data_IF_776924209708
#
_entry.id   IF_776924209708
#
_cell.length_a   1.000
_cell.length_b   1.000
_cell.length_c   1.000
_cell.angle_alpha   90.00
_cell.angle_beta   90.00
_cell.angle_gamma   90.00
#
_symmetry.space_group_name_H-M   'P 1'
#
loop_
_entity.id
_entity.type
_entity.pdbx_description
1 polymer ?
#
# COMPACT_ATOMS: atom_id res chain seq x y z
N UNK A 1 27.56 11.91 -25.81
CA UNK A 1 27.62 11.51 -24.21
C UNK A 1 26.10 11.78 -23.96
N UNK A 2 25.33 9.88 -24.04
CA UNK A 2 23.88 9.63 -24.30
C UNK A 2 23.69 10.07 -22.14
N UNK A 3 22.22 10.99 -22.55
CA UNK A 3 21.38 11.06 -21.25
C UNK A 3 21.18 9.71 -20.53
N UNK A 4 22.16 9.54 -19.65
CA UNK A 4 21.48 8.22 -18.49
C UNK A 4 19.92 8.19 -18.48
N UNK A 5 19.10 7.45 -19.10
CA UNK A 5 17.35 7.82 -18.68
C UNK A 5 17.19 7.07 -17.63
N UNK A 6 17.31 8.05 -16.35
CA UNK A 6 16.87 7.74 -15.10
C UNK A 6 15.69 7.10 -15.24
N UNK A 7 15.40 5.94 -14.74
CA UNK A 7 13.96 5.34 -14.47
C UNK A 7 13.16 6.07 -13.72
N UNK A 8 12.22 7.09 -14.61
CA UNK A 8 11.38 7.77 -13.76
C UNK A 8 10.28 7.61 -12.76
N UNK A 9 11.00 6.21 -12.16
CA UNK A 9 9.90 5.44 -11.28
C UNK A 9 10.09 5.66 -9.98
N UNK A 10 11.25 5.44 -9.27
CA UNK A 10 11.92 5.74 -8.42
C UNK A 10 12.67 6.87 -7.51
N UNK A 11 12.19 7.37 -6.49
CA UNK A 11 12.60 8.68 -5.66
C UNK A 11 14.06 8.11 -5.27
N UNK A 12 15.22 8.84 -5.15
CA UNK A 12 16.14 9.44 -4.55
C UNK A 12 15.74 9.55 -3.17
N UNK A 13 15.29 8.65 -2.06
CA UNK A 13 15.22 8.99 -0.72
C UNK A 13 16.22 9.35 0.37
N UNK A 14 16.38 9.98 1.24
CA UNK A 14 17.47 10.03 2.18
C UNK A 14 17.61 8.35 3.03
N UNK A 15 18.57 8.15 3.81
CA UNK A 15 18.54 6.62 4.64
C UNK A 15 16.72 7.13 5.84
N UNK A 16 17.18 8.24 6.48
CA UNK A 16 16.45 8.38 7.23
C UNK A 16 14.97 8.60 7.40
N UNK A 17 14.41 8.66 5.38
CA UNK A 17 13.16 8.47 5.37
C UNK A 17 12.83 6.61 4.73
N UNK A 18 13.55 6.22 4.18
CA UNK A 18 13.35 4.59 3.83
C UNK A 18 13.46 4.81 5.76
N UNK A 19 13.79 4.48 6.34
CA UNK A 19 13.83 4.35 8.25
C UNK A 19 12.98 4.38 8.32
N UNK A 20 11.86 5.87 8.41
CA UNK A 20 10.90 6.16 8.72
C UNK A 20 9.59 5.04 8.36
N UNK A 21 9.56 5.46 6.74
CA UNK A 21 8.67 4.79 6.09
C UNK A 21 8.04 3.36 6.70
N UNK A 22 9.86 2.17 6.30
CA UNK A 22 9.55 0.88 6.86
C UNK A 22 9.13 0.83 8.51
N UNK A 23 9.94 1.66 9.41
CA UNK A 23 9.18 1.56 10.81
C UNK A 23 7.84 1.99 11.21
N UNK A 24 7.24 2.61 10.45
CA UNK A 24 5.70 3.21 10.07
C UNK A 24 4.43 1.88 9.38
N UNK A 25 5.86 1.00 8.25
CA UNK A 25 5.03 0.21 7.88
C UNK A 25 5.09 -0.88 8.54
N UNK A 26 5.90 -0.99 9.36
CA UNK A 26 6.02 -2.28 10.11
C UNK A 26 5.18 -2.60 10.98
N UNK A 27 5.17 -1.24 11.85
CA UNK A 27 3.98 -0.91 13.24
C UNK A 27 2.93 -1.21 12.46
N UNK A 28 2.74 -0.47 11.36
CA UNK A 28 1.17 -0.59 11.31
C UNK A 28 1.13 -2.30 10.68
N UNK A 29 1.80 -2.66 10.14
CA UNK A 29 0.98 -4.42 9.70
C UNK A 29 1.51 -5.19 11.18
N UNK A 30 1.99 -4.95 12.07
CA UNK A 30 2.37 -5.61 13.78
C UNK A 30 1.31 -4.97 14.26
N UNK A 31 0.24 -3.86 14.02
CA UNK A 31 -1.07 -3.55 15.07
C UNK A 31 -2.16 -3.91 14.03
N UNK A 32 -2.61 -4.17 12.68
CA UNK A 32 -3.04 -4.61 11.76
C UNK A 32 -3.49 -5.89 11.86
N UNK A 33 -2.31 -6.61 11.62
CA UNK A 33 -2.22 -8.23 11.55
C UNK A 33 -2.73 -8.81 12.75
N UNK A 34 -2.84 -8.73 13.56
CA UNK A 34 -3.81 -9.36 14.70
C UNK A 34 -5.15 -8.90 14.73
N UNK A 35 -5.83 -7.76 14.76
CA UNK A 35 -6.96 -7.46 14.20
C UNK A 35 -7.38 -8.16 12.76
N UNK A 36 -7.31 -8.40 11.86
CA UNK A 36 -7.39 -9.02 11.12
C UNK A 36 -7.50 -9.94 11.05
N UNK A 37 -6.58 -10.99 11.71
CA UNK A 37 -6.33 -12.54 11.92
C UNK A 37 -8.13 -13.12 12.77
N UNK A 38 -8.18 -11.81 13.81
CA UNK A 38 -9.55 -12.02 14.76
C UNK A 38 -10.59 -11.55 13.52
N UNK A 39 -11.04 -11.06 12.77
CA UNK A 39 -11.89 -10.85 11.70
C UNK A 39 -11.75 -11.82 10.80
N UNK A 40 -10.80 -11.96 10.42
CA UNK A 40 -10.85 -13.67 9.42
C UNK A 40 -10.66 -15.33 9.95
N UNK A 41 -10.70 -15.16 11.25
CA UNK A 41 -10.43 -16.34 11.88
C UNK A 41 -8.39 -16.91 11.81
N UNK A 42 -8.45 -17.93 12.95
CA UNK A 42 -6.73 -18.36 12.75
C UNK A 42 -6.81 -20.00 12.04
N UNK A 43 -8.13 -20.38 11.43
CA UNK A 43 -7.81 -21.06 10.56
C UNK A 43 -6.51 -21.38 9.40
N UNK A 44 -5.79 -22.14 9.16
CA UNK A 44 -5.05 -21.62 7.89
C UNK A 44 -5.33 -21.58 7.09
N UNK A 45 -6.57 -21.99 6.03
CA UNK A 45 -6.80 -21.55 5.40
C UNK A 45 -7.69 -19.87 5.07
N UNK A 46 -7.88 -19.16 6.40
CA UNK A 46 -7.84 -17.84 6.05
C UNK A 46 -6.71 -16.99 7.15
N UNK A 47 -5.86 -17.42 7.47
CA UNK A 47 -4.67 -16.84 8.05
C UNK A 47 -3.88 -16.66 7.07
N UNK A 48 -3.35 -17.47 6.56
CA UNK A 48 -2.45 -17.13 4.99
C UNK A 48 -2.92 -15.94 4.14
N UNK A 49 -4.10 -16.01 3.58
CA UNK A 49 -4.19 -14.85 2.86
C UNK A 49 -4.59 -13.22 3.60
N UNK A 50 -5.25 -13.69 4.58
CA UNK A 50 -5.45 -12.70 6.01
C UNK A 50 -3.52 -12.14 6.23
N UNK A 51 -2.82 -12.67 6.02
CA UNK A 51 -1.29 -12.01 6.47
C UNK A 51 -0.62 -11.99 4.84
N UNK A 52 -0.91 -12.30 3.98
CA UNK A 52 -0.64 -11.71 2.88
C UNK A 52 -1.57 -10.41 2.19
N UNK A 53 -2.45 -10.36 2.47
CA UNK A 53 -3.07 -8.88 2.30
C UNK A 53 -2.64 -7.42 2.73
N UNK A 54 -2.49 -8.03 4.73
CA UNK A 54 -1.75 -7.60 5.49
C UNK A 54 -0.20 -7.11 4.78
N UNK A 55 0.54 -7.47 4.22
CA UNK A 55 1.36 -7.30 4.03
C UNK A 55 1.72 -6.38 2.89
N UNK A 56 0.33 -6.91 1.77
CA UNK A 56 0.53 -6.09 0.72
C UNK A 56 -0.08 -4.52 1.11
N UNK A 57 -0.58 -4.14 1.80
CA UNK A 57 -1.48 -3.44 2.63
C UNK A 57 -0.21 -2.25 3.26
N UNK A 58 0.48 -2.92 4.32
CA UNK A 58 2.09 -2.77 4.41
C UNK A 58 2.96 -2.11 3.84
N UNK A 59 3.22 -3.08 2.52
CA UNK A 59 4.30 -2.94 1.61
C UNK A 59 3.65 -1.43 0.61
N UNK A 60 2.33 -1.42 0.56
CA UNK A 60 1.97 -0.15 0.10
C UNK A 60 2.56 0.79 0.87
N UNK A 61 2.39 1.10 1.79
CA UNK A 61 2.75 2.44 2.78
C UNK A 61 3.89 2.49 2.83
N UNK A 62 5.20 1.14 2.85
CA UNK A 62 6.22 1.47 2.74
C UNK A 62 6.72 2.26 1.21
N UNK A 63 6.15 1.42 -0.02
CA UNK A 63 6.56 1.87 -1.12
C UNK A 63 5.85 3.45 -1.52
N UNK A 64 5.03 4.10 -0.50
CA UNK A 64 4.42 5.35 -0.59
C UNK A 64 5.13 6.68 -1.00
N UNK A 65 6.56 6.76 -0.57
CA UNK A 65 7.68 7.79 -0.91
C UNK A 65 8.40 7.25 -2.23
N UNK A 66 8.85 6.56 -1.91
CA UNK A 66 9.77 5.84 -2.78
C UNK A 66 8.96 5.65 -4.29
N UNK A 67 8.13 5.48 -4.49
CA UNK A 67 7.71 4.97 -5.89
C UNK A 67 5.94 5.17 -5.75
N UNK A 68 5.11 6.31 -5.93
CA UNK A 68 3.82 6.33 -5.77
C UNK A 68 2.63 5.66 -6.60
N UNK A 69 3.52 5.43 -8.13
CA UNK A 69 2.71 4.32 -8.72
C UNK A 69 2.36 2.88 -8.29
N UNK A 70 3.97 2.25 -8.02
CA UNK A 70 3.89 1.04 -7.39
C UNK A 70 3.17 0.56 -5.77
N UNK A 71 3.26 1.87 -5.08
CA UNK A 71 2.52 1.96 -3.91
C UNK A 71 0.54 1.72 -4.26
N UNK A 72 0.47 2.19 -5.39
CA UNK A 72 -1.12 2.29 -6.03
C UNK A 72 -1.00 1.38 -6.01
N UNK A 73 -0.28 0.46 -6.98
CA UNK A 73 -0.52 -0.80 -7.78
C UNK A 73 -0.99 -1.59 -6.57
N UNK A 74 0.21 -1.85 -5.49
CA UNK A 74 -0.03 -2.89 -4.61
C UNK A 74 -1.24 -2.60 -3.67
N UNK A 75 -1.94 -1.64 -3.50
CA UNK A 75 -3.01 -0.82 -2.82
C UNK A 75 -4.50 -1.83 -3.68
N UNK A 76 -3.98 -1.62 -5.15
CA UNK A 76 -5.08 -2.29 -5.29
C UNK A 76 -5.07 -3.45 -5.14
N UNK A 77 -4.27 -4.53 -5.59
CA UNK A 77 -3.96 -5.94 -5.33
C UNK A 77 -4.45 -6.30 -4.03
N UNK A 78 -3.86 -5.08 -2.83
CA UNK A 78 -4.46 -5.31 -1.61
C UNK A 78 -6.06 -5.49 -1.06
N UNK A 79 -6.37 -4.47 -2.21
CA UNK A 79 -7.90 -4.04 -1.68
C UNK A 79 -9.48 -4.98 -2.69
N UNK A 80 -8.27 -5.21 -3.85
CA UNK A 80 -9.06 -6.59 -4.71
C UNK A 80 -9.04 -7.79 -4.13
N UNK A 81 -8.18 -8.08 -3.26
CA UNK A 81 -7.97 -9.69 -2.42
C UNK A 81 -8.95 -9.25 -1.07
N UNK A 82 -9.08 -8.33 -0.79
CA UNK A 82 -9.91 -8.12 0.69
C UNK A 82 -11.60 -8.27 0.65
N UNK A 83 -11.60 -7.38 -1.12
CA UNK A 83 -12.89 -7.28 -1.55
C UNK A 83 -13.46 -9.77 -1.94
N UNK A 84 -12.13 -9.92 -2.72
CA UNK A 84 -12.62 -11.53 -3.09
C UNK A 84 -12.78 -12.45 -1.62
N UNK A 85 -12.21 -12.04 -0.57
CA UNK A 85 -12.34 -12.34 0.89
C UNK A 85 -14.02 -12.15 1.31
N UNK A 86 -14.67 -11.14 1.00
CA UNK A 86 -15.94 -11.02 1.03
C UNK A 86 -15.40 -10.37 2.50
N UNK A 87 -14.39 -9.69 2.49
CA UNK A 87 -14.22 -8.97 4.10
C UNK A 87 -14.59 -7.39 4.13
N UNK A 88 -15.73 -7.47 5.49
CA UNK A 88 -15.75 -6.30 5.61
C UNK A 88 -14.69 -4.95 5.74
N UNK A 89 -14.86 -3.39 5.45
CA UNK A 89 -13.82 -2.28 5.77
C UNK A 89 -13.19 -2.74 7.34
N UNK A 90 -12.05 -2.42 6.77
CA UNK A 90 -11.61 -2.40 8.66
C UNK A 90 -10.08 -1.67 8.41
N UNK A 91 -9.65 -1.52 9.98
CA UNK A 91 -8.32 -0.40 10.05
C UNK A 91 -7.19 -0.82 9.07
N UNK A 92 -6.73 -1.80 8.29
CA UNK A 92 -6.04 -2.06 7.53
C UNK A 92 -6.32 -0.74 6.10
N UNK A 93 -7.44 -0.72 5.44
CA UNK A 93 -8.08 0.02 4.65
C UNK A 93 -7.57 1.61 4.86
N UNK A 94 -7.36 2.31 5.99
CA UNK A 94 -6.32 3.57 6.45
C UNK A 94 -4.98 3.64 5.78
N UNK A 95 -4.10 2.89 5.61
CA UNK A 95 -2.98 2.41 4.65
C UNK A 95 -3.35 3.15 2.85
N UNK A 96 -4.65 3.14 2.16
CA UNK A 96 -5.15 3.72 1.42
C UNK A 96 -4.85 5.00 0.83
N UNK A 97 -5.60 5.55 2.54
CA UNK A 97 -5.32 7.00 2.30
C UNK A 97 -4.12 7.87 2.38
N UNK A 98 -3.17 6.81 3.15
CA UNK A 98 -1.66 7.23 2.71
C UNK A 98 -1.26 7.30 1.19
N UNK A 99 -1.46 6.01 0.89
CA UNK A 99 -1.32 5.76 -0.39
C UNK A 99 -1.84 6.71 -2.30
N UNK A 100 -2.97 7.38 -1.24
CA UNK A 100 -3.63 7.93 -2.28
C UNK A 100 -3.17 9.68 -2.20
N UNK A 101 -2.97 9.95 -0.84
CA UNK A 101 -1.81 11.43 -0.56
C UNK A 101 -0.45 11.17 -1.32
N UNK A 102 0.18 10.22 -1.33
CA UNK A 102 1.56 9.93 -1.74
C UNK A 102 1.46 10.08 -3.00
N UNK A 103 -0.19 9.16 -3.61
CA UNK A 103 0.20 9.44 -5.36
C UNK A 103 0.10 11.14 -5.99
N UNK A 104 -0.94 11.77 -5.00
CA UNK A 104 -1.15 13.13 -5.02
C UNK A 104 -0.26 14.12 -4.69
N UNK A 105 0.78 14.02 -3.77
CA UNK A 105 1.61 14.69 -3.53
C UNK A 105 2.97 14.60 -4.63
N UNK A 106 3.02 13.64 -4.75
CA UNK A 106 4.76 12.88 -5.00
C UNK A 106 4.61 12.23 -6.43
N UNK A 107 3.36 11.58 -7.08
CA UNK A 107 2.96 11.28 -8.58
C UNK A 107 2.64 12.00 -9.51
N UNK A 108 3.20 11.75 -11.17
CA UNK A 108 2.55 12.79 -12.04
C UNK A 108 1.18 12.74 -12.30
N UNK A 109 0.74 13.53 -12.83
CA UNK A 109 -0.62 13.99 -13.60
C UNK A 109 -1.40 12.58 -13.50
N UNK A 110 -1.02 11.40 -14.65
CA UNK A 110 -1.59 10.02 -14.57
C UNK A 110 -1.61 9.92 -13.19
N UNK A 111 -0.80 9.42 -12.46
CA UNK A 111 -0.85 8.61 -11.31
C UNK A 111 -1.76 9.19 -10.26
N UNK A 112 -1.84 10.84 -10.28
CA UNK A 112 -2.91 10.91 -9.27
C UNK A 112 -4.53 10.45 -9.93
N UNK A 113 -4.53 11.02 -11.36
CA UNK A 113 -5.64 10.58 -11.86
C UNK A 113 -6.52 9.73 -11.83
N UNK A 114 -5.41 8.69 -11.65
CA UNK A 114 -5.82 7.12 -11.41
C UNK A 114 -6.34 6.34 -10.04
N UNK A 115 -5.12 7.10 -9.08
CA UNK A 115 -5.73 7.05 -7.58
C UNK A 115 -7.05 7.80 -7.26
N UNK A 116 -7.15 9.18 -8.30
CA UNK A 116 -8.55 9.79 -7.64
C UNK A 116 -9.91 8.85 -8.40
N UNK A 117 -9.67 8.54 -9.74
CA UNK A 117 -10.68 7.70 -10.55
C UNK A 117 -11.00 6.51 -9.73
N UNK A 118 -10.09 5.88 -8.91
CA UNK A 118 -10.33 4.33 -7.78
C UNK A 118 -11.07 5.04 -6.74
N UNK A 119 -11.24 6.08 -6.09
CA UNK A 119 -11.92 6.63 -5.36
C UNK A 119 -13.81 6.65 -5.65
N UNK A 120 -14.11 6.48 -7.19
CA UNK A 120 -15.36 6.84 -7.22
C UNK A 120 -15.74 5.58 -8.13
N UNK A 121 -14.80 4.96 -8.45
CA UNK A 121 -15.42 3.41 -9.38
C UNK A 121 -15.06 2.66 -8.20
N UNK A 122 -14.30 2.62 -7.55
CA UNK A 122 -13.39 1.43 -6.57
C UNK A 122 -12.13 0.83 -7.22
#
# INVERSE_FOLDING_TARGET
>A
MGEVRRSAHFRELLPYQVATDVSVAGVFGLLCLPFELTIGGWAAESALPTVVMCLLFAAALALRRLSPPLALATAWVGGTMQMLMLRPPSPVDLAIFAVLYATAAYGSTLVYWLGFSSAIVG
#
